data_IF_598257611613
#
_entry.id   IF_598257611613
#
_cell.length_a   1.000
_cell.length_b   1.000
_cell.length_c   1.000
_cell.angle_alpha   90.00
_cell.angle_beta   90.00
_cell.angle_gamma   90.00
#
_symmetry.space_group_name_H-M   'P 1'
#
loop_
_entity.id
_entity.type
_entity.pdbx_description
1 polymer ?
#
# COMPACT_ATOMS: atom_id res chain seq x y z
N UNK A 1 -2.89 30.85 22.86
CA UNK A 1 -2.63 30.04 23.94
C UNK A 1 -1.40 29.24 24.02
N UNK A 2 -0.29 28.77 24.95
CA UNK A 2 0.44 28.82 25.39
C UNK A 2 0.69 27.06 24.98
N UNK A 3 0.99 26.96 22.80
CA UNK A 3 1.45 25.36 22.56
C UNK A 3 2.97 25.42 22.90
N UNK A 4 3.00 24.38 23.44
CA UNK A 4 4.74 23.71 23.07
C UNK A 4 5.17 24.45 22.40
N UNK A 5 6.38 24.79 21.89
CA UNK A 5 6.99 24.98 20.73
C UNK A 5 8.18 23.97 20.71
N UNK A 6 8.02 23.06 21.21
CA UNK A 6 9.19 21.78 20.66
C UNK A 6 8.12 20.41 21.30
N UNK A 7 8.17 19.63 19.99
CA UNK A 7 7.42 18.08 19.72
C UNK A 7 7.62 17.58 21.05
N UNK A 8 6.98 17.31 21.98
CA UNK A 8 6.91 16.02 22.79
C UNK A 8 8.01 14.55 22.36
N UNK A 9 8.95 14.49 22.94
CA UNK A 9 9.48 13.41 22.32
C UNK A 9 8.85 11.77 22.11
N UNK A 10 8.75 11.17 20.90
CA UNK A 10 7.61 10.28 20.63
C UNK A 10 8.31 8.77 22.03
N UNK A 11 7.10 7.79 21.99
CA UNK A 11 8.07 6.91 22.83
C UNK A 11 9.11 6.11 21.83
N UNK A 12 10.47 5.76 22.85
CA UNK A 12 11.47 5.47 22.40
C UNK A 12 11.20 3.89 21.72
N UNK A 13 11.57 3.76 20.57
CA UNK A 13 11.39 2.26 20.05
C UNK A 13 12.63 1.61 20.58
N UNK A 14 12.86 0.43 21.33
CA UNK A 14 13.56 -0.45 21.86
C UNK A 14 14.12 -0.63 20.49
N UNK A 15 15.85 -0.50 20.44
CA UNK A 15 16.60 -0.94 19.23
C UNK A 15 16.00 -1.98 18.75
N UNK A 16 16.22 -2.92 17.72
CA UNK A 16 16.75 -4.51 16.79
C UNK A 16 15.33 -4.53 15.73
N UNK A 17 15.36 -5.41 15.56
CA UNK A 17 15.00 -5.73 13.82
C UNK A 17 13.86 -5.55 13.86
N UNK A 18 12.63 -5.62 14.51
CA UNK A 18 11.71 -5.75 14.10
C UNK A 18 11.44 -3.62 14.22
N UNK A 19 11.90 -2.52 15.29
CA UNK A 19 12.42 -1.15 14.90
C UNK A 19 13.00 -0.94 13.85
N UNK A 20 13.65 -1.54 13.08
CA UNK A 20 14.44 -1.27 11.83
C UNK A 20 14.28 -1.37 10.93
N UNK A 21 13.05 -2.82 10.79
CA UNK A 21 12.09 -3.35 9.55
C UNK A 21 10.66 -2.51 9.86
N UNK A 22 10.34 -1.51 10.62
CA UNK A 22 9.37 -0.84 11.28
C UNK A 22 9.54 0.90 10.43
N UNK A 23 10.78 1.42 10.75
CA UNK A 23 11.42 2.22 9.96
C UNK A 23 11.81 2.53 8.24
N UNK A 24 12.55 0.92 8.40
CA UNK A 24 12.49 1.02 7.00
C UNK A 24 11.21 0.92 6.07
N UNK A 25 10.06 0.74 6.25
CA UNK A 25 8.49 0.38 6.01
C UNK A 25 7.96 1.75 6.21
N UNK A 26 8.56 2.69 7.09
CA UNK A 26 7.61 4.51 7.29
C UNK A 26 8.64 4.79 5.87
N UNK A 27 9.97 4.15 5.81
CA UNK A 27 10.62 5.33 4.89
C UNK A 27 10.03 5.03 3.27
N UNK A 28 9.83 3.92 3.19
CA UNK A 28 9.58 3.33 2.29
C UNK A 28 8.31 3.92 1.69
N UNK A 29 7.31 4.11 2.77
CA UNK A 29 5.87 4.82 2.53
C UNK A 29 6.34 6.74 1.76
N UNK A 30 7.06 7.05 1.82
CA UNK A 30 7.05 8.56 1.39
C UNK A 30 7.62 8.08 -0.53
N UNK A 31 7.80 7.08 -0.78
CA UNK A 31 8.17 6.59 -1.86
C UNK A 31 6.85 5.56 -2.49
N UNK A 32 5.74 5.83 -2.06
CA UNK A 32 4.78 4.99 -2.60
C UNK A 32 3.64 6.43 -3.29
N UNK A 33 2.91 6.28 -4.41
CA UNK A 33 2.06 6.71 -4.89
C UNK A 33 0.91 7.04 -3.78
N UNK A 34 0.29 8.03 -3.63
CA UNK A 34 -1.03 8.52 -3.67
C UNK A 34 -2.04 8.43 -4.55
N UNK A 35 -3.10 7.54 -4.16
CA UNK A 35 -4.56 7.84 -5.23
C UNK A 35 -4.86 9.17 -5.78
N UNK A 36 -4.68 10.35 -4.89
CA UNK A 36 -4.88 11.73 -5.35
C UNK A 36 -3.97 11.91 -6.30
N UNK A 37 -2.73 11.32 -6.48
CA UNK A 37 -1.44 11.97 -7.50
C UNK A 37 -2.51 11.03 -8.79
N UNK A 38 -2.79 10.32 -8.84
CA UNK A 38 -3.34 9.32 -9.81
C UNK A 38 -4.91 10.13 -10.06
N UNK A 39 -5.78 10.25 -9.15
CA UNK A 39 -7.37 11.12 -9.59
C UNK A 39 -7.20 12.00 -8.66
N UNK A 40 -7.46 13.40 -8.44
CA UNK A 40 -7.58 14.18 -7.52
C UNK A 40 -9.29 13.92 -6.48
N UNK A 41 -9.94 13.09 -7.16
CA UNK A 41 -11.38 12.90 -6.45
C UNK A 41 -10.74 11.79 -5.54
N UNK A 42 -9.99 11.14 -5.71
CA UNK A 42 -9.77 10.12 -4.92
C UNK A 42 -8.76 10.43 -3.39
N UNK A 43 -9.42 10.99 -2.46
CA UNK A 43 -9.40 11.31 -1.38
C UNK A 43 -10.00 11.04 -0.48
N UNK A 44 -11.15 10.30 -0.33
CA UNK A 44 -12.17 9.85 0.93
C UNK A 44 -10.82 8.35 1.88
N UNK A 45 -11.14 8.71 2.92
CA UNK A 45 -10.13 7.26 4.00
C UNK A 45 -10.75 5.94 4.05
N UNK A 46 -11.85 6.16 3.06
CA UNK A 46 -12.78 4.45 3.45
C UNK A 46 -12.23 3.46 3.18
N UNK A 47 -11.34 3.58 2.03
CA UNK A 47 -10.97 2.00 1.76
C UNK A 47 -9.72 2.04 3.16
N UNK A 48 -9.50 1.03 3.52
CA UNK A 48 -9.04 0.58 4.99
C UNK A 48 -7.66 -0.33 4.33
N UNK A 49 -6.68 0.80 3.74
CA UNK A 49 -5.39 -0.10 3.27
C UNK A 49 -4.54 0.55 3.81
N UNK A 50 -4.19 2.07 3.88
CA UNK A 50 -3.27 2.75 4.18
C UNK A 50 -2.40 2.55 5.32
N UNK A 51 -0.90 2.19 5.21
CA UNK A 51 -0.48 1.98 6.49
C UNK A 51 1.03 0.78 6.10
N UNK A 52 1.54 0.49 6.41
CA UNK A 52 2.35 -0.39 7.15
C UNK A 52 2.03 -1.94 7.07
N UNK A 53 2.90 -2.73 5.95
CA UNK A 53 2.59 -3.75 5.81
C UNK A 53 3.87 -4.67 6.35
N UNK A 54 3.86 -4.65 8.16
CA UNK A 54 5.66 -5.56 8.90
C UNK A 54 5.57 -6.61 8.29
N UNK A 55 4.71 -7.73 8.06
CA UNK A 55 4.32 -8.95 7.86
C UNK A 55 3.54 -9.15 7.14
N UNK A 56 3.54 -10.74 6.41
CA UNK A 56 2.32 -10.99 5.59
C UNK A 56 0.88 -10.57 6.48
N UNK A 57 1.09 -11.18 7.20
CA UNK A 57 -0.73 -11.28 8.25
C UNK A 57 -1.76 -10.38 7.85
N UNK A 58 -1.03 -9.07 7.64
CA UNK A 58 -1.87 -7.75 7.12
C UNK A 58 -2.23 -7.89 5.62
N UNK A 59 -2.28 -8.50 4.86
CA UNK A 59 -2.25 -8.83 2.81
C UNK A 59 -3.78 -9.34 3.20
N UNK A 60 -3.97 -10.02 4.53
CA UNK A 60 -5.72 -10.23 4.71
C UNK A 60 -6.52 -9.32 4.32
N UNK A 61 -5.73 -8.32 5.00
CA UNK A 61 -6.75 -7.13 4.93
C UNK A 61 -7.19 -6.37 3.37
N UNK A 62 -5.95 -6.16 2.38
CA UNK A 62 -6.19 -5.88 1.17
C UNK A 62 -7.23 -6.86 0.04
N UNK A 63 -6.48 -7.96 0.05
CA UNK A 63 -6.86 -9.60 -0.75
C UNK A 63 -7.12 -10.32 0.27
N UNK A 64 -8.58 -10.84 0.85
CA UNK A 64 -8.76 -12.04 1.35
C UNK A 64 -8.21 -13.39 0.48
N UNK A 65 -7.66 -14.68 1.05
CA UNK A 65 -7.39 -16.02 0.33
C UNK A 65 -5.76 -15.98 0.32
N UNK A 66 -5.10 -16.46 -0.60
CA UNK A 66 -3.38 -17.17 -0.76
C UNK A 66 -2.53 -16.07 -0.67
N UNK A 67 -3.04 -14.45 -0.47
CA UNK A 67 -1.81 -13.79 -0.71
C UNK A 67 -0.89 -13.49 0.28
N UNK A 68 -1.48 -13.59 1.50
CA UNK A 68 -0.28 -14.15 2.84
C UNK A 68 0.40 -15.04 2.70
N UNK A 69 -0.09 -16.54 2.74
CA UNK A 69 0.84 -17.23 2.26
C UNK A 69 1.80 -17.50 1.41
N UNK A 70 1.67 -16.89 0.21
CA UNK A 70 2.84 -16.17 -0.82
C UNK A 70 3.72 -15.76 -0.24
N UNK A 71 3.16 -14.78 0.53
CA UNK A 71 4.03 -13.71 0.77
C UNK A 71 4.87 -14.57 1.69
N UNK A 72 4.53 -15.21 2.50
CA UNK A 72 5.45 -15.63 3.94
C UNK A 72 6.41 -16.54 2.96
N UNK A 73 5.86 -17.37 1.77
CA UNK A 73 6.95 -18.44 1.55
C UNK A 73 7.79 -17.37 0.53
N UNK A 74 8.08 -16.39 0.34
CA UNK A 74 8.80 -15.78 -0.59
C UNK A 74 9.30 -14.67 -0.24
N UNK A 75 9.28 -15.14 1.68
CA UNK A 75 9.72 -14.09 2.64
C UNK A 75 9.92 -12.50 2.90
N UNK A 76 8.59 -12.29 2.46
CA UNK A 76 8.28 -10.73 2.77
C UNK A 76 8.92 -10.02 3.86
N UNK A 77 9.69 -9.00 3.14
CA UNK A 77 10.54 -8.21 4.31
C UNK A 77 9.85 -6.95 4.62
N UNK A 78 8.97 -6.34 4.18
CA UNK A 78 7.95 -5.26 4.35
C UNK A 78 7.32 -4.30 3.09
N UNK A 79 6.50 -3.77 3.50
CA UNK A 79 5.80 -2.64 2.66
C UNK A 79 5.22 -1.54 2.70
N UNK A 80 4.18 -0.89 1.87
CA UNK A 80 3.57 0.20 2.69
C UNK A 80 2.31 0.49 1.82
N UNK A 81 1.12 0.09 1.67
CA UNK A 81 -0.04 0.51 1.15
C UNK A 81 -0.83 2.03 1.43
N UNK A 82 -1.11 2.59 0.61
CA UNK A 82 -2.04 3.55 0.37
C UNK A 82 -3.42 3.30 -0.64
N UNK A 83 -4.75 3.94 0.04
CA UNK A 83 -6.09 3.64 -0.55
C UNK A 83 -6.88 4.65 -0.24
N UNK A 84 -7.54 5.07 -1.07
CA UNK A 84 -8.44 6.24 -1.49
C UNK A 84 -9.59 5.95 -1.89
N UNK A 85 -10.97 6.67 -2.10
CA UNK A 85 -12.04 6.17 -3.35
C UNK A 85 -12.33 7.76 -2.81
N UNK A 86 -13.34 7.81 -3.81
CA UNK A 86 -14.18 9.20 -4.10
C UNK A 86 -14.90 9.78 -2.65
N UNK A 87 -15.41 10.61 -2.76
CA UNK A 87 -16.10 11.06 -1.50
C UNK A 87 -17.77 10.36 -1.41
N UNK A 88 -17.98 10.28 -0.18
CA UNK A 88 -19.91 9.76 -0.31
C UNK A 88 -20.22 10.90 -0.82
N UNK A 89 -21.48 10.48 -1.92
CA UNK A 89 -22.54 11.17 -2.79
C UNK A 89 -21.51 12.06 -4.34
N UNK A 90 -20.76 11.48 -4.31
CA UNK A 90 -19.53 12.01 -5.64
C UNK A 90 -20.64 11.22 -6.57
N UNK A 91 -20.54 11.49 -7.96
CA UNK A 91 -20.97 11.40 -9.06
C UNK A 91 -20.80 9.77 -9.55
N UNK A 92 -19.49 9.27 -8.81
CA UNK A 92 -19.14 8.30 -9.40
C UNK A 92 -18.38 7.50 -7.79
N UNK A 93 -18.51 5.91 -7.87
CA UNK A 93 -17.73 5.53 -6.99
C UNK A 93 -16.49 4.69 -7.39
N UNK A 94 -15.57 5.66 -7.11
CA UNK A 94 -13.90 5.03 -7.61
C UNK A 94 -13.52 4.71 -6.52
N UNK A 95 -12.08 3.65 -6.67
CA UNK A 95 -11.34 3.15 -5.60
C UNK A 95 -9.92 3.06 -5.76
N UNK A 96 -9.21 3.06 -5.63
CA UNK A 96 -7.76 2.71 -5.92
C UNK A 96 -6.62 2.59 -4.55
N UNK A 97 -6.31 1.44 -4.55
CA UNK A 97 -5.54 0.97 -4.00
C UNK A 97 -4.22 0.94 -4.38
N UNK A 98 -2.62 1.20 -3.66
CA UNK A 98 -1.66 1.23 -4.23
C UNK A 98 -0.86 0.87 -3.08
N UNK A 99 0.20 -0.35 -3.22
CA UNK A 99 0.89 -1.53 -2.36
C UNK A 99 1.94 -1.84 -2.87
N UNK A 100 3.05 -1.05 -2.13
CA UNK A 100 4.50 -2.10 -2.59
C UNK A 100 5.02 -2.63 -1.56
N UNK A 101 5.50 -4.28 -1.86
CA UNK A 101 5.77 -4.92 -0.90
C UNK A 101 7.02 -5.49 -1.59
N UNK A 102 7.87 -5.02 -0.42
CA UNK A 102 9.48 -5.59 -0.68
C UNK A 102 10.07 -7.16 -0.63
N UNK A 103 10.18 -8.09 -1.15
CA UNK A 103 11.20 -9.00 -1.14
C UNK A 103 12.53 -9.33 -1.24
N UNK A 104 13.38 -10.21 -0.78
CA UNK A 104 14.70 -10.35 -0.61
C UNK A 104 15.58 -9.94 -2.03
N UNK A 105 14.92 -10.69 -2.78
CA UNK A 105 15.53 -10.29 -4.47
C UNK A 105 14.12 -10.75 -5.23
N UNK A 106 15.09 -9.95 -6.46
CA UNK A 106 14.18 -9.74 -7.89
C UNK A 106 13.08 -10.81 -8.17
N UNK A 107 13.81 -12.17 -8.09
CA UNK A 107 13.52 -13.35 -8.48
C UNK A 107 12.06 -13.84 -7.13
N UNK A 108 12.23 -13.76 -5.63
CA UNK A 108 11.37 -13.88 -4.86
C UNK A 108 10.06 -12.61 -5.45
N UNK A 109 10.69 -11.95 -6.10
CA UNK A 109 9.66 -10.46 -6.22
C UNK A 109 8.42 -10.78 -7.12
N UNK A 110 9.31 -11.50 -8.65
CA UNK A 110 8.73 -11.99 -9.98
C UNK A 110 7.72 -13.55 -9.35
N UNK A 111 8.46 -14.41 -9.00
CA UNK A 111 7.84 -15.67 -8.23
C UNK A 111 6.50 -14.82 -7.66
N UNK A 112 6.41 -14.49 -6.20
CA UNK A 112 5.44 -14.04 -5.56
C UNK A 112 4.53 -13.14 -6.48
N UNK A 113 5.00 -12.32 -7.65
CA UNK A 113 3.73 -11.23 -8.38
C UNK A 113 3.25 -12.19 -9.12
N UNK A 114 3.63 -13.51 -9.68
CA UNK A 114 3.26 -14.66 -10.03
C UNK A 114 2.12 -15.43 -9.85
N UNK A 115 2.73 -15.62 -8.76
CA UNK A 115 1.44 -16.47 -8.19
C UNK A 115 0.68 -16.12 -7.59
N UNK A 116 0.38 -14.43 -6.88
CA UNK A 116 -0.63 -13.60 -6.58
C UNK A 116 -1.47 -13.30 -7.73
N UNK A 117 -0.96 -13.45 -8.96
CA UNK A 117 -1.90 -13.18 -10.22
C UNK A 117 -2.67 -14.56 -10.75
N UNK A 118 -2.05 -15.67 -10.15
CA UNK A 118 -2.71 -17.14 -10.51
C UNK A 118 -3.19 -17.36 -9.49
N UNK A 119 -3.14 -16.98 -8.41
CA UNK A 119 -4.13 -17.52 -7.16
C UNK A 119 -5.38 -16.42 -6.80
N UNK A 120 -5.14 -14.98 -7.56
CA UNK A 120 -5.94 -14.02 -7.19
C UNK A 120 -7.41 -14.67 -7.10
N UNK A 121 -8.15 -14.09 -6.00
CA UNK A 121 -9.37 -14.81 -5.41
C UNK A 121 -10.69 -14.17 -6.36
N UNK A 122 -11.36 -14.88 -6.70
CA UNK A 122 -12.32 -14.95 -7.20
C UNK A 122 -13.26 -14.01 -6.05
N UNK A 123 -13.45 -13.10 -5.17
CA UNK A 123 -14.20 -13.29 -3.75
C UNK A 123 -15.28 -12.33 -4.04
N UNK A 124 -16.31 -12.51 -3.94
CA UNK A 124 -17.41 -11.48 -3.53
C UNK A 124 -18.05 -11.16 -5.17
N UNK A 125 -17.57 -11.36 -6.22
CA UNK A 125 -17.27 -11.28 -8.00
C UNK A 125 -18.71 -12.10 -8.57
N UNK A 126 -19.22 -11.19 -9.33
CA UNK A 126 -20.41 -11.71 -10.15
C UNK A 126 -19.82 -12.26 -10.90
N UNK A 127 -18.59 -11.95 -11.93
CA UNK A 127 -17.92 -12.92 -12.65
C UNK A 127 -16.50 -13.34 -12.49
N UNK A 128 -16.10 -14.53 -12.92
CA UNK A 128 -14.90 -14.74 -12.69
C UNK A 128 -13.38 -13.64 -13.31
N UNK A 129 -12.58 -14.18 -12.91
CA UNK A 129 -11.71 -12.97 -13.50
C UNK A 129 -10.91 -13.46 -14.53
N UNK A 130 -10.84 -12.08 -15.01
CA UNK A 130 -9.62 -12.40 -16.96
C UNK A 130 -9.20 -11.45 -17.02
N UNK A 131 -7.75 -12.04 -17.46
CA UNK A 131 -6.93 -11.46 -17.60
C UNK A 131 -7.07 -10.40 -18.62
N UNK A 132 -6.82 -9.12 -18.24
CA UNK A 132 -6.78 -7.94 -19.05
C UNK A 132 -5.08 -6.80 -18.82
N UNK A 133 -4.63 -6.45 -20.31
CA UNK A 133 -3.36 -5.82 -20.24
C UNK A 133 -3.58 -4.38 -19.72
N UNK A 134 -2.68 -4.11 -19.39
CA UNK A 134 -2.60 -2.41 -18.41
C UNK A 134 -1.85 -1.88 -19.68
N UNK A 135 -2.06 -0.38 -20.11
CA UNK A 135 -1.74 0.00 -21.32
C UNK A 135 -0.10 0.57 -20.35
N UNK A 136 0.96 0.27 -21.97
CA UNK A 136 2.11 0.96 -20.95
C UNK A 136 3.02 -0.08 -20.49
N UNK A 137 2.57 -0.99 -19.60
CA UNK A 137 2.99 -1.81 -18.57
C UNK A 137 2.54 -3.22 -19.20
N UNK A 138 3.25 -4.07 -20.15
CA UNK A 138 3.23 -5.27 -20.51
C UNK A 138 3.62 -6.34 -19.56
N UNK A 139 4.33 -5.66 -18.40
CA UNK A 139 4.78 -6.48 -17.15
C UNK A 139 3.83 -7.05 -16.00
N UNK A 140 2.83 -5.93 -16.45
CA UNK A 140 1.89 -6.20 -15.36
C UNK A 140 0.71 -7.65 -15.78
N UNK A 141 0.86 -8.50 -14.30
CA UNK A 141 -0.32 -9.09 -14.32
C UNK A 141 -1.46 -8.78 -13.89
N UNK A 142 -2.12 -8.50 -14.56
CA UNK A 142 -3.50 -7.95 -14.82
C UNK A 142 -4.93 -8.94 -14.60
N UNK A 143 -5.81 -8.38 -13.86
CA UNK A 143 -7.46 -9.25 -13.96
C UNK A 143 -8.30 -8.54 -13.93
N UNK A 144 -9.48 -8.58 -14.85
CA UNK A 144 -10.77 -7.42 -14.75
C UNK A 144 -11.72 -8.54 -13.67
N UNK A 145 -12.47 -7.87 -13.17
CA UNK A 145 -13.71 -9.16 -12.75
C UNK A 145 -15.04 -7.48 -12.84
N UNK A 146 -15.75 -8.26 -12.27
CA UNK A 146 -17.06 -7.51 -12.01
C UNK A 146 -17.84 -7.71 -10.01
N UNK A 147 -17.89 -7.05 -9.78
CA UNK A 147 -18.88 -6.75 -8.28
C UNK A 147 -20.10 -7.53 -8.45
N UNK A 148 -20.34 -7.63 -7.17
CA UNK A 148 -22.43 -8.29 -6.90
C UNK A 148 -23.04 -7.02 -7.27
N UNK A 149 -22.42 -5.39 -7.14
CA UNK A 149 -23.17 -4.21 -7.12
C UNK A 149 -22.97 -3.65 -8.40
N UNK A 150 -22.65 -4.23 -9.64
CA UNK A 150 -22.01 -4.12 -10.65
C UNK A 150 -20.80 -2.75 -11.08
N UNK A 151 -19.66 -2.92 -10.09
CA UNK A 151 -19.15 -2.51 -10.05
C UNK A 151 -17.94 -2.67 -10.80
N UNK A 152 -16.85 -2.55 -11.88
CA UNK A 152 -16.15 -3.28 -12.18
C UNK A 152 -14.84 -2.70 -11.79
N UNK A 153 -13.65 -3.93 -11.09
CA UNK A 153 -12.48 -4.06 -11.02
C UNK A 153 -11.29 -4.17 -11.86
N UNK A 154 -10.20 -4.04 -11.51
CA UNK A 154 -8.71 -3.98 -12.09
C UNK A 154 -8.25 -4.83 -10.59
N UNK A 155 -7.05 -5.67 -10.66
CA UNK A 155 -6.42 -6.11 -9.91
C UNK A 155 -5.21 -6.13 -10.97
N UNK A 156 -3.75 -5.67 -10.68
CA UNK A 156 -2.99 -5.71 -10.84
C UNK A 156 -1.57 -6.34 -10.33
N UNK A 157 -0.61 -7.20 -9.97
CA UNK A 157 0.11 -7.04 -9.40
C UNK A 157 1.61 -7.42 -10.74
N UNK A 158 2.70 -6.04 -10.50
CA UNK A 158 3.64 -6.20 -11.04
C UNK A 158 4.63 -6.41 -10.59
N UNK A 159 5.65 -7.44 -11.21
CA UNK A 159 7.36 -7.35 -10.33
C UNK A 159 7.97 -5.95 -10.79
N UNK A 160 8.80 -5.36 -9.78
CA UNK A 160 10.12 -4.57 -10.23
C UNK A 160 10.75 -4.34 -9.39
N UNK A 161 12.05 -5.13 -9.71
CA UNK A 161 13.06 -5.48 -8.73
C UNK A 161 12.94 -6.09 -8.08
N UNK A 162 12.78 -6.17 -6.80
CA UNK A 162 12.88 -6.39 -5.25
C UNK A 162 11.36 -6.67 -4.88
N UNK A 163 10.47 -5.51 -5.29
CA UNK A 163 9.32 -5.30 -5.05
C UNK A 163 8.39 -5.69 -5.94
N UNK A 164 6.96 -6.21 -5.62
CA UNK A 164 5.89 -6.22 -6.13
C UNK A 164 4.88 -4.70 -6.02
N UNK A 165 4.89 -4.28 -7.08
CA UNK A 165 3.65 -3.08 -7.32
C UNK A 165 2.05 -4.34 -7.43
N UNK A 166 1.41 -3.60 -6.44
CA UNK A 166 0.27 -4.46 -6.51
C UNK A 166 -0.86 -3.12 -6.39
N UNK A 167 -1.55 -3.05 -7.51
CA UNK A 167 -3.06 -2.15 -7.11
C UNK A 167 -4.24 -2.72 -7.75
N UNK A 168 -5.04 -2.08 -6.97
CA UNK A 168 -6.46 -2.23 -7.21
C UNK A 168 -7.31 -1.23 -7.42
N UNK A 169 -8.13 -1.03 -8.66
CA UNK A 169 -8.82 0.00 -8.80
C UNK A 169 -10.21 -0.91 -8.79
N UNK A 170 -11.41 0.09 -8.55
CA UNK A 170 -12.36 -0.33 -8.71
C UNK A 170 -13.62 0.85 -9.24
N UNK A 171 -14.22 1.08 -9.92
CA UNK A 171 -14.71 2.16 -10.52
C UNK A 171 -16.42 1.59 -10.72
N UNK A 172 -17.62 2.21 -11.05
CA UNK A 172 -19.14 1.83 -11.32
C UNK A 172 -19.07 2.31 -12.39
N UNK A 173 -18.42 3.25 -13.28
CA UNK A 173 -18.33 3.66 -14.83
C UNK A 173 -18.27 2.73 -15.73
N UNK A 174 -16.74 2.06 -15.65
CA UNK A 174 -16.49 0.83 -16.54
C UNK A 174 -14.44 0.64 -16.29
N UNK A 175 -14.75 -0.28 -16.93
CA UNK A 175 -13.19 -1.21 -16.62
C UNK A 175 -12.18 -0.47 -17.58
N UNK A 176 -12.38 0.32 -18.39
CA UNK A 176 -11.50 1.22 -18.85
C UNK A 176 -11.37 2.38 -17.67
N UNK A 177 -12.23 2.86 -17.07
CA UNK A 177 -11.47 3.85 -16.01
C UNK A 177 -11.40 2.87 -14.86
N UNK A 178 -11.24 1.99 -14.57
CA UNK A 178 -10.26 1.26 -13.70
C UNK A 178 -8.72 0.65 -14.31
N UNK A 179 -8.67 0.48 -15.58
CA UNK A 179 -7.21 -0.29 -16.20
C UNK A 179 -6.79 1.56 -16.04
N UNK A 180 -7.02 2.49 -16.46
CA UNK A 180 -6.49 4.08 -16.65
C UNK A 180 -5.79 4.07 -15.33
N UNK A 181 -6.96 3.89 -14.11
CA UNK A 181 -5.93 4.26 -12.56
C UNK A 181 -4.86 3.44 -12.50
N UNK A 182 -4.80 2.31 -12.99
CA UNK A 182 -3.72 1.45 -12.71
C UNK A 182 -2.50 1.46 -13.11
N UNK A 183 -3.20 1.99 -14.87
CA UNK A 183 -1.81 2.65 -15.76
C UNK A 183 -1.66 3.20 -15.38
N UNK A 184 -1.94 4.53 -15.05
CA UNK A 184 -1.23 5.98 -14.16
C UNK A 184 -0.77 5.39 -13.09
N UNK A 185 -1.65 4.92 -11.80
CA UNK A 185 -0.67 4.67 -10.96
C UNK A 185 0.68 3.58 -11.01
N UNK A 186 0.97 2.89 -12.01
CA UNK A 186 2.24 2.14 -12.39
C UNK A 186 3.08 2.74 -12.92
N UNK A 187 2.81 4.11 -13.88
CA UNK A 187 3.49 5.05 -14.57
C UNK A 187 4.00 6.23 -13.14
N UNK A 188 3.25 6.36 -12.52
CA UNK A 188 4.23 7.15 -11.22
C UNK A 188 5.09 5.98 -10.28
N UNK A 189 4.43 5.35 -10.01
CA UNK A 189 4.68 4.14 -8.79
C UNK A 189 6.44 3.30 -9.01
N UNK A 190 6.45 3.40 -9.92
CA UNK A 190 7.72 2.62 -10.91
C UNK A 190 8.94 3.66 -11.05
N UNK A 191 8.86 4.67 -11.55
CA UNK A 191 9.97 6.40 -11.58
C UNK A 191 10.32 6.32 -9.76
N UNK A 192 9.34 6.30 -8.88
CA UNK A 192 9.11 6.69 -7.91
C UNK A 192 9.88 5.78 -6.94
N UNK A 193 9.88 4.47 -6.62
CA UNK A 193 10.34 3.78 -5.91
C UNK A 193 11.76 3.35 -6.61
N UNK A 194 12.48 3.25 -7.82
CA UNK A 194 13.70 3.27 -8.43
C UNK A 194 14.50 4.49 -7.32
N UNK A 195 14.15 5.67 -6.68
CA UNK A 195 14.77 6.54 -6.15
C UNK A 195 15.05 5.47 -4.45
N UNK A 196 13.85 4.89 -3.97
CA UNK A 196 13.85 4.04 -3.01
C UNK A 196 15.87 3.58 -2.29
N UNK A 197 16.16 4.01 -1.53
CA UNK A 197 16.95 3.46 -1.50
C UNK A 197 16.91 2.46 0.20
N UNK A 198 16.52 0.69 0.02
CA UNK A 198 16.47 0.01 1.01
C UNK A 198 17.46 -0.08 1.77
N UNK A 199 17.20 -0.28 3.12
CA UNK A 199 18.33 -0.52 4.30
C UNK A 199 18.15 -2.20 4.03
N UNK A 200 19.47 -3.10 4.11
CA UNK A 200 19.98 -4.44 4.66
C UNK A 200 19.13 -4.98 5.34
N UNK A 201 18.38 -5.86 5.22
CA UNK A 201 17.33 -6.22 6.56
C UNK A 201 18.71 -6.97 7.67
N UNK A 202 19.79 -7.51 7.29
CA UNK A 202 20.92 -7.50 8.09
C UNK A 202 21.44 -6.30 9.41
N UNK A 203 21.17 -5.41 8.83
CA UNK A 203 21.59 -3.36 9.59
C UNK A 203 20.07 -3.46 10.13
N UNK A 204 19.14 -4.03 10.30
CA UNK A 204 17.51 -3.52 10.71
C UNK A 204 17.91 -3.24 12.34
N UNK A 205 18.36 -4.42 12.98
CA UNK A 205 19.04 -4.23 14.25
C UNK A 205 19.90 -3.15 14.84
N UNK A 206 20.65 -2.47 13.97
CA UNK A 206 21.51 -1.44 14.54
C UNK A 206 20.84 0.15 13.86
N UNK A 207 19.48 0.43 13.02
CA UNK A 207 19.03 0.73 12.63
C UNK A 207 18.92 2.01 13.64
N UNK A 208 18.82 3.41 13.65
CA UNK A 208 18.92 4.61 15.05
C UNK A 208 17.08 4.77 14.83
N UNK A 209 17.00 4.53 16.17
CA UNK A 209 14.99 4.63 16.01
C UNK A 209 15.01 6.59 16.39
N UNK A 210 15.25 7.35 15.36
CA UNK A 210 15.28 8.58 15.32
C UNK A 210 13.68 8.50 14.37
N UNK A 211 12.52 9.20 15.20
CA UNK A 211 11.37 9.07 14.12
C UNK A 211 11.53 10.23 13.55
N UNK A 212 11.10 10.19 12.44
CA UNK A 212 10.70 11.19 11.30
C UNK A 212 9.68 12.37 12.42
N UNK A 213 10.27 13.08 12.28
CA UNK A 213 9.77 14.74 12.77
C UNK A 213 8.16 14.75 12.84
N UNK A 214 7.09 14.19 11.60
CA UNK A 214 6.44 14.21 11.04
C UNK A 214 5.36 14.01 12.18
N UNK A 215 5.57 12.49 12.51
CA UNK A 215 4.59 11.42 13.26
C UNK A 215 4.46 12.16 14.48
N UNK A 216 5.63 13.12 15.21
CA UNK A 216 5.50 13.40 17.03
C UNK A 216 4.83 14.68 16.81
N UNK A 217 4.42 15.21 15.64
CA UNK A 217 3.23 16.44 15.23
C UNK A 217 2.26 16.27 15.63
N UNK A 218 1.29 15.03 15.23
CA UNK A 218 0.08 14.57 15.14
C UNK A 218 -0.31 13.57 16.92
N UNK A 219 0.54 13.22 17.18
CA UNK A 219 0.43 12.33 18.11
C UNK A 219 -0.24 13.21 19.35
N UNK A 220 -0.10 14.16 19.38
CA UNK A 220 -0.72 15.25 20.74
C UNK A 220 -1.79 15.97 20.24
N UNK A 221 -3.05 16.12 19.43
CA UNK A 221 -3.90 16.47 19.52
C UNK A 221 -5.29 15.73 19.22
N UNK A 222 -5.06 14.21 19.50
CA UNK A 222 -6.45 13.47 20.11
C UNK A 222 -6.56 13.39 21.40
N UNK A 223 -7.91 13.21 21.97
CA UNK A 223 -8.49 12.98 23.31
C UNK A 223 -8.34 11.51 23.25
N UNK A 224 -8.26 11.32 23.80
CA UNK A 224 -8.27 9.65 24.63
C UNK A 224 -8.09 8.70 23.83
N UNK A 225 -7.68 8.46 23.11
CA UNK A 225 -8.50 7.38 22.29
C UNK A 225 -7.90 5.96 22.84
N UNK A 226 -8.83 4.92 23.23
CA UNK A 226 -8.28 3.85 24.03
C UNK A 226 -6.31 3.53 23.51
N UNK A 227 -5.94 3.15 24.13
CA UNK A 227 -4.44 2.64 23.85
C UNK A 227 -3.92 1.83 22.19
N UNK A 228 -3.40 3.28 21.65
CA UNK A 228 -3.38 2.39 19.89
C UNK A 228 -2.06 1.32 20.27
N UNK A 229 -2.51 0.09 19.92
CA UNK A 229 -1.37 -1.19 19.60
C UNK A 229 -0.01 -0.63 19.12
N UNK A 230 1.37 -0.53 19.70
CA UNK A 230 2.41 -0.26 19.16
C UNK A 230 2.61 -0.31 17.90
N UNK A 231 1.70 -1.22 16.89
CA UNK A 231 1.63 -1.98 15.99
C UNK A 231 0.84 -1.28 15.18
N UNK A 232 0.12 -0.34 15.26
CA UNK A 232 -1.22 0.59 14.60
C UNK A 232 -0.57 1.83 14.60
N UNK A 233 0.86 2.74 14.33
CA UNK A 233 1.06 3.74 13.90
C UNK A 233 0.82 3.57 12.69
N UNK A 234 -0.20 4.24 12.11
CA UNK A 234 0.17 4.14 10.09
C UNK A 234 0.20 5.89 9.90
N UNK A 235 1.44 5.31 9.26
CA UNK A 235 2.25 6.89 9.00
C UNK A 235 0.87 7.50 7.73
N UNK A 236 0.11 8.69 8.45
CA UNK A 236 -0.96 9.30 7.97
C UNK A 236 0.15 10.33 7.11
N UNK A 237 0.17 10.19 5.75
CA UNK A 237 0.37 11.26 4.60
C UNK A 237 -0.61 12.65 4.97
N UNK A 238 -0.01 13.28 5.63
CA UNK A 238 -0.87 14.88 4.98
C UNK A 238 -0.43 15.40 4.52
N UNK A 239 -0.67 15.33 3.11
CA UNK A 239 0.00 16.22 1.86
C UNK A 239 -2.10 16.31 1.22
N UNK A 240 -2.37 16.98 2.20
CA UNK A 240 -3.84 17.77 1.98
C UNK A 240 -3.72 18.90 2.71
N UNK A 241 -3.14 19.78 2.00
CA UNK A 241 -3.82 21.18 1.83
C UNK A 241 -3.87 21.64 0.48
#
# INVERSE_FOLDING_TARGET
GNYPTAPKPGPALKPGAESGRLIDAERLGEFVVGPWEVDPTLISIGVNVTGLFLDADRLNSVEPGPMKQIAKDHQLINGFGSGRGTIRGADHDNQLVILVLRFPTADLANDAARQFSEQAPAIDRAAPNRPIPIPGHPEALAHESTTADRSFTVSAYTPHGPYVLYQYALSDVNVDTATQFVAKALDLQTSRIDKFQPTDPAQFATMQTTFPRLLLQHAGERPAAPALREKEFGIWQTTSW
#
